data_IF_144840855195
#
_entry.id   IF_144840855195
#
_cell.length_a   1.000
_cell.length_b   1.000
_cell.length_c   1.000
_cell.angle_alpha   90.00
_cell.angle_beta   90.00
_cell.angle_gamma   90.00
#
_symmetry.space_group_name_H-M   'P 1'
#
loop_
_entity.id
_entity.type
_entity.pdbx_description
1 polymer ?
#
# COMPACT_ATOMS: atom_id res chain seq x y z
N UNK A 1 4.73 -7.81 -23.19
CA UNK A 1 3.53 -7.20 -22.77
C UNK A 1 4.28 -5.84 -22.35
N UNK A 2 3.80 -4.75 -22.33
CA UNK A 2 4.23 -3.56 -22.04
C UNK A 2 3.55 -3.46 -20.32
N UNK A 3 4.02 -3.42 -19.20
CA UNK A 3 3.42 -3.16 -17.73
C UNK A 3 2.98 -2.13 -17.87
N UNK A 4 1.43 -1.93 -16.97
CA UNK A 4 0.81 -1.35 -17.31
C UNK A 4 0.72 -0.57 -15.76
N UNK A 5 0.96 0.98 -15.97
CA UNK A 5 0.24 1.56 -14.96
C UNK A 5 -0.78 2.61 -14.56
N UNK A 6 -0.77 2.30 -13.30
CA UNK A 6 -2.37 2.95 -12.50
C UNK A 6 -2.15 4.10 -11.82
N UNK A 7 -2.57 5.01 -11.72
CA UNK A 7 -2.53 6.18 -10.78
C UNK A 7 -3.51 5.56 -9.31
N UNK A 8 -3.44 6.34 -8.06
CA UNK A 8 -4.04 5.90 -7.27
C UNK A 8 -5.30 6.17 -7.45
N UNK A 9 -5.83 7.55 -7.71
CA UNK A 9 -7.26 7.34 -8.02
C UNK A 9 -7.77 6.11 -9.00
N UNK A 10 -7.51 5.76 -9.83
CA UNK A 10 -7.91 4.72 -10.95
C UNK A 10 -7.69 3.28 -10.03
N UNK A 11 -6.49 3.07 -9.19
CA UNK A 11 -6.62 1.84 -8.48
C UNK A 11 -7.56 1.91 -7.26
N UNK A 12 -8.12 2.86 -6.48
CA UNK A 12 -8.56 3.00 -5.67
C UNK A 12 -10.10 2.48 -5.76
N UNK A 13 -10.75 3.07 -7.11
CA UNK A 13 -11.59 2.47 -8.24
C UNK A 13 -11.60 0.71 -8.42
N UNK A 14 -10.71 0.36 -8.92
CA UNK A 14 -10.20 -0.70 -8.86
C UNK A 14 -10.33 -2.03 -8.12
N UNK A 15 -10.42 -1.24 -6.95
CA UNK A 15 -10.00 -1.97 -5.59
C UNK A 15 -11.41 -2.56 -5.25
N UNK A 16 -12.01 -1.22 -5.16
CA UNK A 16 -13.48 -1.07 -4.40
C UNK A 16 -14.15 0.41 -5.13
N UNK A 17 -15.41 -0.06 -5.80
CA UNK A 17 -15.85 1.17 -6.29
C UNK A 17 -16.55 2.61 -5.38
N UNK A 18 -16.44 2.56 -3.68
CA UNK A 18 -16.77 3.49 -3.19
C UNK A 18 -15.15 3.79 -2.80
N UNK A 19 -14.14 3.36 -2.58
CA UNK A 19 -13.12 3.35 -2.06
C UNK A 19 -12.23 4.41 -2.38
N UNK A 20 -11.89 5.52 -1.08
CA UNK A 20 -11.60 6.93 -1.65
C UNK A 20 -9.98 6.82 -2.16
N UNK A 21 -9.91 8.01 -3.22
CA UNK A 21 -8.30 7.40 -3.30
C UNK A 21 -7.41 8.17 -2.29
N UNK A 22 -8.02 9.00 -1.45
CA UNK A 22 -7.53 9.90 0.00
C UNK A 22 -7.25 8.71 1.02
N UNK A 23 -8.04 8.13 0.98
CA UNK A 23 -7.57 6.48 2.22
C UNK A 23 -6.68 5.69 1.40
N UNK A 24 -6.75 5.49 0.27
CA UNK A 24 -5.54 4.85 -0.16
C UNK A 24 -4.31 5.44 -0.05
N UNK A 25 -4.49 6.62 -0.54
CA UNK A 25 -3.13 7.80 0.00
C UNK A 25 -2.08 7.42 1.07
N UNK A 26 -2.99 7.61 1.94
CA UNK A 26 -2.77 7.13 3.48
C UNK A 26 -2.51 5.86 3.67
N UNK A 27 -2.68 4.58 3.44
CA UNK A 27 -2.45 3.33 3.37
C UNK A 27 -1.03 3.35 2.78
N UNK A 28 -1.33 3.76 1.68
CA UNK A 28 0.44 3.42 1.06
C UNK A 28 1.42 4.22 1.92
N UNK A 29 1.20 5.28 2.03
CA UNK A 29 2.51 5.92 3.15
C UNK A 29 2.27 4.80 4.94
N UNK A 30 1.25 4.44 5.06
CA UNK A 30 1.53 3.71 6.55
C UNK A 30 2.24 2.50 5.79
N UNK A 31 1.96 1.15 4.66
CA UNK A 31 2.44 0.74 4.53
C UNK A 31 4.41 1.21 4.23
N UNK A 32 4.58 2.18 2.92
CA UNK A 32 5.97 2.15 3.30
C UNK A 32 6.84 2.99 4.37
N UNK A 33 6.18 3.08 5.49
CA UNK A 33 6.53 3.27 7.01
C UNK A 33 6.76 2.35 7.66
N UNK A 34 6.11 1.02 7.39
CA UNK A 34 5.86 0.18 8.21
C UNK A 34 6.90 -1.21 7.69
N UNK A 35 7.06 -1.10 6.51
CA UNK A 35 7.53 -2.19 5.59
C UNK A 35 8.69 -2.23 5.06
N UNK A 36 9.42 -2.71 4.22
CA UNK A 36 10.55 -2.65 3.16
C UNK A 36 9.89 -2.46 1.96
N UNK A 37 8.81 -2.56 1.29
CA UNK A 37 8.23 -2.20 0.60
C UNK A 37 7.94 -0.46 -0.19
N UNK A 38 8.04 -0.03 -1.23
CA UNK A 38 8.44 0.93 -1.78
C UNK A 38 7.49 1.34 -3.39
N UNK A 39 6.56 2.38 -3.20
CA UNK A 39 5.49 1.85 -4.57
C UNK A 39 6.42 2.61 -5.43
N UNK A 40 6.67 2.02 -7.11
CA UNK A 40 7.06 3.62 -7.75
C UNK A 40 6.24 4.74 -7.87
N UNK A 41 7.83 5.23 -7.98
CA UNK A 41 7.52 7.01 -8.42
C UNK A 41 7.71 7.50 -9.86
N UNK A 42 7.24 8.56 -10.01
CA UNK A 42 7.30 9.56 -11.07
C UNK A 42 7.19 10.56 -11.04
N UNK A 43 8.67 11.68 -11.35
CA UNK A 43 8.71 12.96 -10.93
C UNK A 43 8.15 13.22 -11.88
N UNK A 44 7.17 14.34 -12.14
CA UNK A 44 6.10 14.75 -13.48
C UNK A 44 5.83 16.39 -13.12
N UNK A 45 6.13 17.27 -13.64
CA UNK A 45 5.43 18.52 -14.07
C UNK A 45 3.85 18.79 -13.80
N UNK A 46 3.45 19.30 -13.29
CA UNK A 46 1.60 19.63 -12.78
C UNK A 46 1.97 21.07 -12.85
N UNK A 47 1.26 21.88 -13.68
CA UNK A 47 0.88 23.20 -14.07
C UNK A 47 2.61 23.86 -13.56
N UNK A 48 3.35 23.40 -13.91
CA UNK A 48 4.66 23.80 -13.89
C UNK A 48 5.30 23.84 -12.23
N UNK A 49 4.68 22.80 -11.41
CA UNK A 49 5.25 22.61 -10.28
C UNK A 49 5.84 20.79 -10.14
N UNK A 50 6.93 20.75 -9.94
CA UNK A 50 7.24 19.20 -9.49
C UNK A 50 6.37 18.77 -8.80
N UNK A 51 6.08 17.63 -9.09
CA UNK A 51 5.01 16.20 -8.16
C UNK A 51 5.83 14.99 -8.20
N UNK A 52 5.87 14.34 -7.21
CA UNK A 52 6.37 12.90 -7.47
C UNK A 52 4.88 12.14 -7.76
N UNK A 53 4.62 11.54 -8.68
CA UNK A 53 3.29 10.98 -8.69
C UNK A 53 3.38 9.23 -8.26
N UNK A 54 2.89 8.65 -7.89
CA UNK A 54 2.78 7.31 -7.46
C UNK A 54 2.01 6.72 -8.34
N UNK A 55 2.78 5.70 -8.94
CA UNK A 55 2.26 4.73 -10.30
C UNK A 55 2.38 3.07 -9.39
N UNK A 56 1.23 2.63 -9.89
CA UNK A 56 0.60 1.35 -9.11
C UNK A 56 0.97 0.08 -10.20
N UNK A 57 1.39 -0.61 -10.08
CA UNK A 57 1.28 -2.15 -11.25
C UNK A 57 0.18 -2.61 -10.79
N UNK A 58 -0.05 -3.88 -11.65
CA UNK A 58 -1.14 -4.48 -11.62
C UNK A 58 -0.83 -5.59 -10.38
N UNK A 59 0.10 -6.10 -9.75
CA UNK A 59 0.61 -6.41 -8.67
C UNK A 59 0.27 -6.04 -7.19
N UNK A 60 0.86 -4.45 -7.56
CA UNK A 60 0.34 -3.55 -6.26
C UNK A 60 -1.47 -3.67 -6.01
N UNK A 61 -1.65 -3.60 -6.99
CA UNK A 61 -3.40 -3.66 -6.86
C UNK A 61 -3.53 -5.01 -6.24
N UNK A 62 -3.70 -5.89 -6.83
CA UNK A 62 -3.77 -7.40 -5.93
C UNK A 62 -3.21 -7.25 -4.49
N UNK A 63 -2.10 -6.88 -4.23
CA UNK A 63 -1.72 -7.17 -2.89
C UNK A 63 -2.93 -5.89 -2.31
N UNK A 64 -2.99 -4.81 -2.74
CA UNK A 64 -3.79 -3.46 -1.52
C UNK A 64 -5.35 -4.27 -2.16
N UNK A 65 -5.72 -5.17 -3.01
CA UNK A 65 -6.99 -5.47 -2.81
C UNK A 65 -7.09 -6.67 -1.39
N UNK A 66 -5.83 -7.16 -1.46
CA UNK A 66 -5.95 -8.40 -0.16
C UNK A 66 -6.20 -7.81 1.22
N UNK A 67 -5.71 -6.57 1.41
CA UNK A 67 -5.30 -5.59 2.20
C UNK A 67 -6.65 -5.32 2.27
N UNK A 68 -7.18 -4.67 1.48
CA UNK A 68 -8.75 -3.92 1.83
C UNK A 68 -9.62 -4.83 2.32
N UNK A 69 -9.73 -6.09 1.75
CA UNK A 69 -10.57 -7.24 1.84
C UNK A 69 -10.03 -7.47 3.33
N UNK A 70 -8.73 -7.86 3.97
CA UNK A 70 -8.39 -8.07 5.50
C UNK A 70 -9.21 -6.72 6.50
N UNK A 71 -9.03 -5.84 5.91
CA UNK A 71 -9.38 -4.24 7.03
C UNK A 71 -10.59 -4.24 6.57
N UNK A 72 -11.36 -4.32 5.28
CA UNK A 72 -13.02 -3.93 5.75
C UNK A 72 -14.07 -4.68 5.32
N UNK A 73 -13.75 -6.45 5.02
CA UNK A 73 -14.36 -7.70 4.89
C UNK A 73 -13.95 -8.43 6.28
N UNK A 74 -12.95 -8.45 6.58
CA UNK A 74 -12.50 -9.35 7.93
C UNK A 74 -12.13 -8.26 9.24
N UNK A 75 -12.44 -7.53 8.71
CA UNK A 75 -12.69 -6.14 9.81
C UNK A 75 -10.99 -6.39 10.65
N UNK A 76 -10.18 -7.07 10.17
CA UNK A 76 -8.76 -6.92 11.11
C UNK A 76 -7.96 -5.21 11.45
N UNK A 77 -7.28 -4.89 12.35
CA UNK A 77 -6.75 -3.45 12.36
C UNK A 77 -5.86 -3.41 11.22
N UNK A 78 -5.43 -2.41 10.64
CA UNK A 78 -5.31 -1.69 9.51
C UNK A 78 -3.28 -2.22 9.72
N UNK A 79 -2.71 -2.13 10.82
CA UNK A 79 -1.42 -2.71 10.54
C UNK A 79 -1.19 -3.95 10.98
N UNK A 80 -2.27 -4.60 11.48
CA UNK A 80 -2.13 -6.05 11.53
C UNK A 80 -2.30 -6.39 9.64
N UNK A 81 -2.95 -5.57 8.96
CA UNK A 81 -3.85 -6.69 7.72
C UNK A 81 -2.07 -6.13 6.94
N UNK A 82 -1.97 -4.62 7.21
CA UNK A 82 -0.33 -4.26 6.22
C UNK A 82 0.42 -5.44 6.52
N UNK A 83 0.90 -6.43 7.84
CA UNK A 83 2.09 -6.83 8.25
C UNK A 83 1.51 -8.00 7.28
N UNK A 84 0.22 -8.37 7.54
CA UNK A 84 -0.42 -10.09 6.55
C UNK A 84 0.14 -9.98 5.15
N UNK A 85 0.15 -8.62 4.93
CA UNK A 85 -0.10 -8.51 3.12
C UNK A 85 1.27 -8.77 2.57
N UNK A 86 2.16 -7.31 3.32
CA UNK A 86 3.36 -7.18 2.82
C UNK A 86 4.64 -7.61 3.29
N UNK A 87 4.87 -8.20 4.86
CA UNK A 87 5.65 -8.66 5.32
C UNK A 87 5.93 -10.28 5.09
N UNK A 88 7.13 -10.58 4.91
CA UNK A 88 7.47 -12.28 4.76
C UNK A 88 7.15 -12.79 6.27
N UNK A 89 7.18 -14.16 6.38
CA UNK A 89 7.11 -14.74 7.66
C UNK A 89 8.29 -14.19 8.74
N UNK A 90 9.59 -14.63 7.61
CA UNK A 90 10.77 -13.64 8.29
C UNK A 90 10.65 -12.50 9.10
N UNK A 91 10.63 -11.51 7.94
CA UNK A 91 10.46 -10.11 8.31
C UNK A 91 9.32 -9.61 9.51
N UNK A 92 8.12 -10.57 9.41
CA UNK A 92 7.19 -10.51 10.66
C UNK A 92 7.85 -10.87 12.03
N UNK A 93 8.46 -11.83 12.02
CA UNK A 93 9.28 -12.46 13.30
C UNK A 93 10.39 -11.27 13.89
N UNK A 94 11.04 -11.33 13.17
CA UNK A 94 12.17 -10.03 13.32
C UNK A 94 11.37 -9.07 14.41
N UNK A 95 10.14 -8.27 13.58
CA UNK A 95 9.52 -7.36 14.06
C UNK A 95 8.55 -7.61 15.11
N UNK A 96 8.37 -8.51 15.45
CA UNK A 96 7.56 -8.93 16.58
C UNK A 96 8.82 -9.33 18.04
N UNK A 97 9.81 -9.73 17.76
CA UNK A 97 10.80 -9.78 18.47
C UNK A 97 11.53 -8.39 19.07
N UNK A 98 11.68 -7.69 17.95
CA UNK A 98 11.63 -6.09 18.20
C UNK A 98 10.44 -5.30 19.33
N UNK A 99 9.74 -5.75 19.64
CA UNK A 99 7.98 -5.44 20.09
C UNK A 99 8.25 -5.98 21.37
N UNK A 100 8.59 -6.97 21.79
CA UNK A 100 9.02 -7.82 22.81
C UNK A 100 9.98 -7.10 23.75
N UNK A 101 10.86 -7.01 22.71
CA UNK A 101 12.24 -6.46 23.67
C UNK A 101 12.32 -4.94 23.88
N UNK A 102 11.25 -4.00 24.13
CA UNK A 102 10.76 -2.77 24.19
C UNK A 102 10.03 -2.61 25.54
N UNK A 103 9.92 -4.15 25.89
CA UNK A 103 9.02 -4.06 27.31
C UNK A 103 9.41 -4.46 28.14
#
# INVERSE_FOLDING_TARGET
MSEKYYRVRTAAKLIDSEFSSRTLYSWIAKIEKRTTYHFLRKDILRNGIPVSQILLTEEDILLLKKLYRLRNGERKELTAAIFATFLSPEELAERLMIEENIF
#
